data_IF_540877019762
#
_entry.id   IF_540877019762
#
_cell.length_a   1.000
_cell.length_b   1.000
_cell.length_c   1.000
_cell.angle_alpha   90.00
_cell.angle_beta   90.00
_cell.angle_gamma   90.00
#
_symmetry.space_group_name_H-M   'P 1'
#
loop_
_entity.id
_entity.type
_entity.pdbx_description
1 polymer ?
#
# COMPACT_ATOMS: atom_id res chain seq x y z
N UNK A 1 3.05 3.49 -48.58
CA UNK A 1 4.22 2.53 -47.80
C UNK A 1 4.54 2.95 -46.96
N UNK A 2 3.93 2.09 -46.09
CA UNK A 2 4.51 3.09 -44.25
C UNK A 2 5.73 2.36 -43.73
N UNK A 3 6.47 3.88 -43.02
CA UNK A 3 7.74 3.45 -42.62
C UNK A 3 7.13 3.93 -40.69
N UNK A 4 7.51 2.86 -39.81
CA UNK A 4 7.26 3.25 -38.43
C UNK A 4 8.19 4.27 -37.67
N UNK A 5 7.73 5.43 -37.08
CA UNK A 5 8.83 5.18 -35.94
C UNK A 5 8.01 6.35 -34.60
N UNK A 6 8.60 5.87 -33.82
CA UNK A 6 8.40 6.42 -32.23
C UNK A 6 6.91 6.59 -31.77
N UNK A 7 6.61 5.51 -30.51
CA UNK A 7 5.80 5.25 -29.46
C UNK A 7 5.75 6.89 -28.88
N UNK A 8 5.29 7.62 -28.40
CA UNK A 8 5.54 8.66 -27.19
C UNK A 8 5.12 7.66 -26.12
N UNK A 9 5.91 8.40 -24.88
CA UNK A 9 6.89 7.82 -23.72
C UNK A 9 5.24 8.13 -22.81
N UNK A 10 4.18 8.11 -23.05
CA UNK A 10 2.94 7.75 -22.47
C UNK A 10 3.19 6.03 -22.03
N UNK A 11 2.93 5.22 -23.46
CA UNK A 11 3.29 3.99 -23.23
C UNK A 11 4.15 3.52 -22.75
N UNK A 12 5.24 4.08 -22.41
CA UNK A 12 6.42 3.06 -21.44
C UNK A 12 6.04 3.43 -19.64
N UNK A 13 5.33 4.61 -19.45
CA UNK A 13 5.09 5.09 -18.00
C UNK A 13 3.73 4.11 -17.75
N UNK A 14 2.79 4.12 -18.43
CA UNK A 14 1.58 3.24 -18.22
C UNK A 14 1.84 1.45 -18.14
N UNK A 15 2.83 1.16 -19.18
CA UNK A 15 3.37 -0.41 -18.74
C UNK A 15 4.09 -0.27 -17.61
N UNK A 16 5.24 0.66 -17.00
CA UNK A 16 6.00 0.54 -16.13
C UNK A 16 4.92 0.97 -14.42
N UNK A 17 4.04 1.30 -14.63
CA UNK A 17 2.92 1.62 -13.83
C UNK A 17 2.08 0.24 -13.41
N UNK A 18 2.14 -0.60 -14.60
CA UNK A 18 0.86 -1.50 -15.20
C UNK A 18 1.84 -2.97 -15.09
N UNK A 19 3.30 -3.20 -15.00
CA UNK A 19 4.11 -3.96 -14.93
C UNK A 19 4.44 -4.64 -13.72
N UNK A 20 3.19 -4.87 -12.58
CA UNK A 20 3.19 -6.07 -11.53
C UNK A 20 2.26 -6.92 -12.57
N UNK A 21 2.38 -6.96 -13.07
CA UNK A 21 1.42 -7.84 -14.28
C UNK A 21 1.96 -9.25 -14.25
N UNK A 22 1.54 -9.84 -12.68
CA UNK A 22 1.16 -11.45 -12.32
C UNK A 22 1.28 -11.78 -10.90
N UNK A 23 0.09 -11.70 -10.41
CA UNK A 23 -0.22 -12.20 -9.17
C UNK A 23 -1.51 -12.74 -9.78
N UNK A 24 -1.60 -14.30 -9.04
CA UNK A 24 -3.36 -14.66 -9.38
C UNK A 24 -3.54 -13.53 -7.86
N UNK A 25 -5.26 -13.92 -8.71
CA UNK A 25 -5.93 -12.32 -7.63
C UNK A 25 -6.09 -13.43 -6.07
N UNK A 26 -4.76 -13.73 -5.34
CA UNK A 26 -4.63 -14.14 -4.64
C UNK A 26 -3.96 -13.06 -3.74
N UNK A 27 -4.77 -12.87 -2.55
CA UNK A 27 -4.64 -12.13 -1.37
C UNK A 27 -3.39 -12.48 -0.46
N UNK A 28 -2.53 -11.97 -0.16
CA UNK A 28 -1.64 -12.50 0.71
C UNK A 28 -2.09 -12.32 2.02
N UNK A 29 -2.01 -13.62 2.62
CA UNK A 29 -2.32 -13.84 4.25
C UNK A 29 -1.45 -13.04 5.46
N UNK A 30 -1.76 -12.66 6.38
CA UNK A 30 -0.79 -11.70 7.04
C UNK A 30 0.52 -12.24 7.86
N UNK A 31 0.39 -13.33 7.95
CA UNK A 31 1.32 -14.24 8.36
C UNK A 31 2.25 -14.24 7.23
N UNK A 32 2.04 -14.22 6.25
CA UNK A 32 2.92 -14.72 4.81
C UNK A 32 3.98 -13.67 4.58
N UNK A 33 3.54 -11.92 5.10
CA UNK A 33 4.06 -10.84 4.90
C UNK A 33 5.60 -11.13 5.08
N UNK A 34 6.48 -11.15 4.43
CA UNK A 34 8.27 -10.65 4.96
C UNK A 34 8.36 -9.26 5.12
N UNK A 35 9.08 -9.52 6.33
CA UNK A 35 9.61 -8.57 6.91
C UNK A 35 10.75 -7.46 5.69
N UNK A 36 10.94 -6.30 5.55
CA UNK A 36 11.67 -5.91 4.61
C UNK A 36 10.92 -4.76 3.74
N UNK A 37 11.37 -4.38 2.42
CA UNK A 37 10.78 -3.20 1.55
C UNK A 37 10.31 -4.51 0.57
N UNK A 38 8.41 -4.69 0.68
CA UNK A 38 8.00 -5.04 -0.18
C UNK A 38 6.86 -4.79 -1.07
N UNK A 39 6.28 -5.22 -2.26
CA UNK A 39 4.90 -5.06 -2.34
C UNK A 39 3.91 -5.72 -2.57
N UNK A 40 3.39 -5.92 -1.39
CA UNK A 40 2.25 -7.10 -1.40
C UNK A 40 0.57 -6.41 -1.54
N UNK A 41 -0.18 -7.54 -1.92
CA UNK A 41 -1.86 -7.32 -1.77
C UNK A 41 -2.59 -8.47 -0.91
N UNK A 42 -2.98 -7.36 0.30
CA UNK A 42 -3.46 -7.99 0.99
C UNK A 42 -5.18 -7.74 1.10
N UNK A 43 -6.25 -8.57 1.51
CA UNK A 43 -7.39 -8.43 1.85
C UNK A 43 -7.67 -8.64 3.35
N UNK A 44 -8.51 -7.68 4.10
CA UNK A 44 -8.34 -7.01 5.26
C UNK A 44 -9.06 -6.28 6.09
N UNK A 45 -9.79 -6.59 7.36
CA UNK A 45 -10.40 -5.64 7.73
C UNK A 45 -10.00 -4.68 8.51
N UNK A 46 -9.94 -3.55 9.02
CA UNK A 46 -9.49 -2.59 9.90
C UNK A 46 -10.39 -3.16 10.87
N UNK A 47 -9.86 -3.16 12.33
CA UNK A 47 -10.77 -3.28 13.27
C UNK A 47 -10.69 -1.71 14.35
N UNK A 48 -9.37 -1.04 14.06
CA UNK A 48 -9.13 0.24 14.86
C UNK A 48 -7.89 1.09 13.97
N UNK A 49 -8.07 2.48 14.16
CA UNK A 49 -7.21 3.33 13.71
C UNK A 49 -7.09 4.47 15.16
N UNK A 50 -5.75 4.55 15.07
CA UNK A 50 -5.58 6.12 15.77
C UNK A 50 -4.50 7.05 15.47
N UNK A 51 -4.45 8.20 15.96
CA UNK A 51 -3.61 9.05 15.56
C UNK A 51 -2.09 8.44 15.96
N UNK A 52 -1.15 8.88 15.35
CA UNK A 52 0.42 8.22 15.73
C UNK A 52 1.12 9.91 15.81
N UNK A 53 1.09 10.26 17.29
CA UNK A 53 1.62 11.47 17.55
C UNK A 53 3.00 11.78 17.87
N UNK A 54 3.75 12.39 17.72
CA UNK A 54 5.04 12.39 17.65
C UNK A 54 5.60 13.36 19.28
N UNK A 55 5.08 12.53 20.25
CA UNK A 55 6.13 13.31 21.71
C UNK A 55 7.20 13.76 21.37
N UNK A 56 8.53 13.65 20.45
CA UNK A 56 9.24 14.18 20.98
C UNK A 56 8.88 15.90 19.70
N UNK A 57 8.29 15.74 19.03
CA UNK A 57 7.70 16.96 18.52
C UNK A 57 6.34 18.13 18.51
N UNK A 58 6.37 18.00 20.31
CA UNK A 58 4.83 18.67 20.63
C UNK A 58 3.64 18.05 20.10
N UNK A 59 3.27 16.55 20.43
CA UNK A 59 2.53 16.15 19.62
C UNK A 59 1.96 15.77 18.04
N UNK A 60 2.86 16.86 17.55
CA UNK A 60 2.51 17.30 16.19
C UNK A 60 2.04 15.40 15.29
N UNK A 61 0.96 15.43 14.68
CA UNK A 61 0.63 14.15 13.98
C UNK A 61 1.59 13.81 13.30
N UNK A 62 1.89 12.73 13.46
CA UNK A 62 3.15 11.90 12.27
C UNK A 62 2.78 11.25 11.39
N UNK A 63 1.32 10.35 11.31
CA UNK A 63 0.76 9.42 10.89
C UNK A 63 -0.91 8.98 11.72
N UNK A 64 -0.99 7.53 11.32
CA UNK A 64 -2.04 6.59 11.96
C UNK A 64 -1.72 5.45 11.80
N UNK A 65 -2.07 5.17 13.05
CA UNK A 65 -1.38 3.22 13.41
C UNK A 65 -2.97 2.85 13.25
N UNK A 66 -2.73 1.42 12.79
CA UNK A 66 -3.88 0.64 12.48
C UNK A 66 -4.02 -0.80 12.96
N UNK A 67 -4.82 -1.23 13.65
CA UNK A 67 -5.32 -2.64 13.60
C UNK A 67 -5.77 -3.48 12.77
N UNK A 68 -4.76 -4.44 11.70
CA UNK A 68 -5.97 -5.32 10.33
C UNK A 68 -5.91 -6.55 11.36
N UNK A 69 -7.08 -7.36 10.71
CA UNK A 69 -7.22 -8.17 11.14
C UNK A 69 -7.46 -8.79 9.35
N UNK A 70 -7.14 -10.12 8.78
CA UNK A 70 -7.14 -11.26 7.96
C UNK A 70 -8.05 -12.00 8.18
N UNK A 71 -8.68 -13.23 6.88
CA UNK A 71 -9.78 -14.42 6.79
C UNK A 71 -9.28 -14.79 7.86
N UNK A 72 -8.01 -15.42 7.95
CA UNK A 72 -7.29 -16.43 9.74
C UNK A 72 -7.10 -15.64 10.42
N UNK A 73 -7.76 -14.99 11.14
CA UNK A 73 -7.87 -13.93 12.15
C UNK A 73 -6.00 -13.63 12.75
N UNK A 74 -5.43 -13.23 11.83
CA UNK A 74 -4.23 -12.83 11.70
C UNK A 74 -4.28 -11.48 12.02
N UNK A 75 -3.39 -10.96 13.28
CA UNK A 75 -3.83 -9.61 13.68
C UNK A 75 -1.96 -9.11 13.08
N UNK A 76 -2.27 -8.23 12.85
CA UNK A 76 -1.19 -6.88 12.05
C UNK A 76 -1.32 -5.65 12.64
N UNK A 77 -0.03 -4.78 13.07
CA UNK A 77 0.06 -3.73 13.01
C UNK A 77 0.22 -2.88 12.10
N UNK A 78 -0.09 -2.12 11.30
CA UNK A 78 0.52 -1.03 10.27
C UNK A 78 0.34 0.15 10.50
N UNK A 79 1.22 1.01 9.83
CA UNK A 79 1.43 2.32 10.26
C UNK A 79 1.26 3.06 8.69
N UNK A 80 0.94 4.65 8.52
CA UNK A 80 0.68 5.25 7.59
C UNK A 80 1.14 6.43 8.32
N UNK A 81 2.21 7.20 7.29
CA UNK A 81 2.70 8.55 7.73
C UNK A 81 2.00 9.49 6.67
N UNK A 82 1.75 10.59 7.96
CA UNK A 82 1.06 11.85 7.31
C UNK A 82 1.51 12.27 5.71
N UNK A 83 2.71 11.89 5.28
CA UNK A 83 3.04 12.24 3.77
C UNK A 83 2.26 11.07 2.41
N UNK A 84 1.55 10.45 3.27
CA UNK A 84 0.83 8.83 2.40
C UNK A 84 -0.72 9.37 3.10
N UNK A 85 -1.34 9.89 3.87
CA UNK A 85 -2.85 10.39 4.22
C UNK A 85 -3.85 10.50 3.42
N UNK A 86 -3.39 11.45 2.83
CA UNK A 86 -4.08 12.37 1.69
C UNK A 86 -4.59 10.84 0.63
N UNK A 87 -3.97 9.79 0.31
CA UNK A 87 -4.09 8.59 -0.37
C UNK A 87 -4.58 7.01 0.70
N UNK A 88 -4.73 7.66 2.10
CA UNK A 88 -5.36 6.56 2.81
C UNK A 88 -7.14 7.41 2.82
N UNK A 89 -7.89 6.63 2.04
CA UNK A 89 -9.51 7.35 2.58
C UNK A 89 -10.06 6.08 2.83
N UNK A 90 -10.77 6.19 4.17
CA UNK A 90 -11.71 5.52 4.61
C UNK A 90 -13.32 5.75 3.68
N UNK A 91 -13.72 4.96 2.99
CA UNK A 91 -14.81 5.10 2.03
C UNK A 91 -15.70 4.35 2.68
#
# INVERSE_FOLDING_TARGET
>A
MLHPTRPTTQHLIKHRLFVSLAMANSFTLLADIKAGRCSTTAEVRLLRFWEAPNVKRGSKLMGVNMLLIDKQSTLMEGSVSVNLLSIFIFQ
#
